data_IF_824156020782
#
_entry.id   IF_824156020782
#
_cell.length_a   1.000
_cell.length_b   1.000
_cell.length_c   1.000
_cell.angle_alpha   90.00
_cell.angle_beta   90.00
_cell.angle_gamma   90.00
#
_symmetry.space_group_name_H-M   'P 1'
#
loop_
_entity.id
_entity.type
_entity.pdbx_description
1 polymer ?
#
# COMPACT_ATOMS: atom_id res chain seq x y z
N UNK A 1 -55.93 -5.16 -39.45
CA UNK A 1 -55.18 -3.73 -38.86
C UNK A 1 -55.11 -4.24 -37.17
N UNK A 2 -54.44 -4.42 -36.82
CA UNK A 2 -53.77 -4.60 -35.00
C UNK A 2 -52.46 -4.61 -34.89
N UNK A 3 -51.83 -3.98 -34.59
CA UNK A 3 -50.50 -3.55 -34.25
C UNK A 3 -49.78 -3.94 -33.70
N UNK A 4 -48.27 -4.19 -33.76
CA UNK A 4 -47.20 -4.80 -33.41
C UNK A 4 -46.99 -3.88 -32.06
N UNK A 5 -46.47 -4.48 -30.86
CA UNK A 5 -45.89 -4.18 -30.03
C UNK A 5 -44.06 -4.61 -29.98
N UNK A 6 -43.25 -4.20 -29.85
CA UNK A 6 -42.14 -4.36 -29.75
C UNK A 6 -41.59 -4.05 -27.98
N UNK A 7 -41.68 -5.04 -26.94
CA UNK A 7 -41.30 -4.81 -26.02
C UNK A 7 -39.47 -4.62 -25.82
N UNK A 8 -38.73 -3.83 -25.74
CA UNK A 8 -37.71 -2.82 -25.24
C UNK A 8 -37.26 -3.08 -24.31
N UNK A 9 -36.87 -4.72 -23.85
CA UNK A 9 -36.51 -4.98 -22.25
C UNK A 9 -35.32 -4.27 -21.68
N UNK A 10 -35.08 -3.16 -21.45
CA UNK A 10 -34.25 -2.45 -20.87
C UNK A 10 -33.18 -3.33 -19.78
N UNK A 11 -32.22 -3.31 -19.93
CA UNK A 11 -31.84 -4.60 -18.66
C UNK A 11 -29.75 -4.23 -19.00
N UNK A 12 -29.16 -3.44 -18.16
CA UNK A 12 -28.11 -3.04 -17.46
C UNK A 12 -28.47 -2.04 -16.48
N UNK A 13 -28.37 -1.93 -15.35
CA UNK A 13 -27.52 -1.07 -14.40
C UNK A 13 -27.60 -1.89 -13.51
N UNK A 14 -26.31 -2.32 -13.51
CA UNK A 14 -26.13 -3.33 -11.98
C UNK A 14 -24.64 -3.12 -11.89
N UNK A 15 -23.74 -2.36 -12.28
CA UNK A 15 -22.92 -1.88 -12.31
C UNK A 15 -22.00 -0.77 -11.16
N UNK A 16 -23.34 -0.41 -10.44
CA UNK A 16 -22.85 0.95 -9.60
C UNK A 16 -21.44 0.63 -8.31
N UNK A 17 -21.95 -0.61 -7.81
CA UNK A 17 -21.82 -1.33 -6.72
C UNK A 17 -19.96 -1.52 -6.80
N UNK A 18 -19.41 -2.21 -7.43
CA UNK A 18 -17.93 -2.87 -7.35
C UNK A 18 -16.84 -1.06 -7.55
N UNK A 19 -17.89 -0.39 -8.35
CA UNK A 19 -16.85 0.61 -8.27
C UNK A 19 -16.55 1.45 -7.45
N UNK A 20 -17.48 1.77 -6.31
CA UNK A 20 -17.24 2.84 -5.22
C UNK A 20 -16.27 1.79 -4.03
N UNK A 21 -16.17 0.79 -4.43
CA UNK A 21 -14.94 -0.04 -3.22
C UNK A 21 -13.63 0.15 -4.12
N UNK A 22 -13.80 0.31 -5.27
CA UNK A 22 -12.06 0.21 -5.64
C UNK A 22 -11.67 2.12 -5.65
N UNK A 23 -13.15 2.80 -5.43
CA UNK A 23 -12.25 4.26 -5.66
C UNK A 23 -12.01 4.73 -3.78
N UNK A 24 -12.53 3.78 -3.01
CA UNK A 24 -12.02 4.04 -1.72
C UNK A 24 -10.68 3.47 -1.10
N UNK A 25 -10.45 2.24 -1.58
CA UNK A 25 -9.16 1.38 -1.55
C UNK A 25 -7.89 2.14 -2.29
N UNK A 26 -8.46 2.56 -3.69
CA UNK A 26 -7.37 3.56 -4.09
C UNK A 26 -7.08 4.84 -3.54
N UNK A 27 -8.10 5.45 -2.85
CA UNK A 27 -7.51 6.71 -1.82
C UNK A 27 -7.20 6.39 -0.46
N UNK A 28 -7.15 4.71 0.03
CA UNK A 28 -6.52 4.23 1.54
C UNK A 28 -5.44 4.15 0.97
N UNK A 29 -4.58 3.31 -0.05
CA UNK A 29 -3.67 3.38 -0.90
C UNK A 29 -2.55 4.82 -1.06
N UNK A 30 -3.01 5.33 -1.37
CA UNK A 30 -2.20 6.75 -1.85
C UNK A 30 -1.72 7.23 -0.10
N UNK A 31 -3.38 7.57 0.26
CA UNK A 31 -2.59 8.23 1.99
C UNK A 31 -1.85 7.36 2.82
N UNK A 32 -1.62 5.58 2.57
CA UNK A 32 -1.16 4.73 3.09
C UNK A 32 0.56 4.71 2.38
N UNK A 33 0.55 5.00 1.08
CA UNK A 33 1.95 5.00 0.80
C UNK A 33 2.91 6.63 1.22
N UNK A 34 1.82 7.28 1.45
CA UNK A 34 2.37 8.94 1.66
C UNK A 34 3.10 8.38 3.07
N UNK A 35 2.04 7.97 4.09
CA UNK A 35 2.65 8.14 5.20
C UNK A 35 3.82 6.68 5.47
N UNK A 36 4.07 5.63 4.67
CA UNK A 36 4.79 4.72 4.98
C UNK A 36 6.35 5.42 4.24
N UNK A 37 5.97 6.42 3.36
CA UNK A 37 7.05 6.88 2.53
C UNK A 37 8.18 7.99 3.52
N UNK A 38 7.31 8.49 4.38
CA UNK A 38 7.62 9.36 5.45
C UNK A 38 8.15 8.23 6.92
N UNK A 39 7.48 7.16 7.17
CA UNK A 39 8.22 6.20 7.79
C UNK A 39 9.88 5.69 7.78
N UNK A 40 9.70 5.15 6.15
CA UNK A 40 10.97 5.19 5.48
C UNK A 40 11.93 5.97 5.55
N UNK A 41 11.52 6.71 5.13
CA UNK A 41 12.85 8.46 5.18
C UNK A 41 13.19 8.53 6.64
N UNK A 42 12.48 8.66 7.42
CA UNK A 42 12.66 8.59 9.03
C UNK A 42 13.68 7.71 9.45
N UNK A 43 13.15 6.47 8.93
CA UNK A 43 14.37 4.95 9.47
C UNK A 43 15.23 4.85 8.57
N UNK A 44 15.61 5.34 7.64
CA UNK A 44 16.29 5.72 6.55
C UNK A 44 18.08 6.96 7.49
N UNK A 45 16.99 7.97 7.54
CA UNK A 45 17.80 9.44 8.39
C UNK A 45 18.54 8.59 9.52
N UNK A 46 18.31 7.61 10.29
CA UNK A 46 18.88 7.55 11.56
C UNK A 46 20.19 5.93 10.94
N UNK A 47 20.01 5.29 10.02
CA UNK A 47 20.57 3.79 9.39
C UNK A 47 19.82 2.86 10.01
N UNK A 48 18.77 3.00 10.36
CA UNK A 48 17.46 2.25 10.63
C UNK A 48 16.67 1.36 10.00
N UNK A 49 17.12 1.48 8.68
CA UNK A 49 16.17 1.55 7.51
C UNK A 49 16.72 -0.58 7.52
N UNK A 50 15.59 -1.06 6.95
CA UNK A 50 15.68 -2.70 7.63
C UNK A 50 15.66 -2.55 5.60
N UNK A 51 16.33 -3.88 5.19
CA UNK A 51 16.73 -4.30 3.68
C UNK A 51 15.65 -4.77 3.06
N UNK A 52 14.34 -5.19 3.86
CA UNK A 52 13.39 -6.23 2.91
C UNK A 52 12.44 -4.26 2.59
N UNK A 53 12.15 -3.68 2.92
CA UNK A 53 11.47 -2.06 2.73
C UNK A 53 11.90 -2.38 1.18
N UNK A 54 12.80 -1.93 0.72
CA UNK A 54 13.25 -0.58 -0.62
C UNK A 54 14.08 -1.29 -1.43
N UNK A 55 15.41 -2.00 -0.77
CA UNK A 55 16.47 -2.48 -1.12
C UNK A 55 16.59 -3.16 -2.38
N UNK A 56 17.07 -2.62 -3.48
CA UNK A 56 17.10 -3.58 -4.84
C UNK A 56 17.47 -4.77 -4.66
N UNK A 57 18.66 -5.32 -4.17
CA UNK A 57 19.04 -6.69 -3.61
C UNK A 57 18.04 -7.71 -3.18
N UNK A 58 16.99 -6.59 -2.23
CA UNK A 58 16.34 -7.76 -1.42
C UNK A 58 14.82 -8.65 -2.39
N UNK A 59 14.82 -9.90 -2.29
CA UNK A 59 13.89 -10.51 -2.68
C UNK A 59 12.43 -10.11 -2.07
N UNK A 60 12.20 -9.52 -1.12
CA UNK A 60 11.02 -9.07 -0.92
C UNK A 60 10.21 -8.18 -0.77
N UNK A 61 11.29 -6.48 -1.11
CA UNK A 61 10.97 -5.21 -1.73
C UNK A 61 9.47 -4.81 -1.44
N UNK A 62 9.14 -5.18 -0.09
CA UNK A 62 7.43 -4.71 0.18
C UNK A 62 7.39 -3.22 -0.52
N UNK A 63 7.60 -2.11 -0.15
CA UNK A 63 7.50 -0.80 -0.46
C UNK A 63 7.43 -0.51 -2.62
N UNK A 64 8.49 -1.39 -3.16
CA UNK A 64 8.23 -1.17 -4.87
C UNK A 64 7.43 -2.28 -5.27
N UNK A 65 7.05 -3.63 -4.25
CA UNK A 65 6.11 -4.41 -4.78
C UNK A 65 4.42 -4.06 -4.28
N UNK A 66 4.64 -2.96 -3.42
CA UNK A 66 3.46 -2.64 -2.93
C UNK A 66 3.07 -1.27 -4.77
N UNK A 67 3.65 -0.78 -4.75
CA UNK A 67 3.44 0.21 -5.85
C UNK A 67 3.26 -0.24 -6.66
N UNK A 68 3.89 -1.92 -7.14
CA UNK A 68 3.82 -2.58 -8.49
C UNK A 68 2.28 -3.29 -8.43
N UNK A 69 1.57 -3.44 -7.06
CA UNK A 69 0.33 -4.07 -6.81
C UNK A 69 -0.64 -2.93 -7.44
N UNK A 70 -0.31 -1.77 -6.70
CA UNK A 70 -1.84 -0.50 -7.00
C UNK A 70 -1.16 -0.44 -8.74
N UNK A 71 -0.14 -0.43 -9.30
CA UNK A 71 -0.42 -0.14 -10.79
C UNK A 71 -1.18 -1.10 -11.61
N UNK A 72 -1.30 -2.55 -10.77
CA UNK A 72 -1.97 -3.57 -11.27
C UNK A 72 -4.07 -3.43 -11.04
N UNK A 73 -4.12 -2.45 -9.98
CA UNK A 73 -5.28 -2.08 -9.78
C UNK A 73 -5.50 -3.16 -8.25
N UNK A 74 -4.43 -3.71 -7.89
CA UNK A 74 -4.85 -4.65 -6.56
C UNK A 74 -4.56 -3.98 -5.37
N UNK A 75 -5.02 -3.07 -5.31
CA UNK A 75 -5.29 -1.99 -3.62
C UNK A 75 -5.14 -2.96 -2.70
N UNK A 76 -5.83 -4.17 -2.41
CA UNK A 76 -5.41 -4.69 -1.32
C UNK A 76 -4.16 -5.66 -0.77
N UNK A 77 -3.47 -5.82 -1.59
CA UNK A 77 -1.96 -6.47 -1.73
C UNK A 77 -1.68 -4.88 -1.75
N UNK A 78 -1.46 -3.78 -2.23
CA UNK A 78 -0.48 -3.02 -1.95
C UNK A 78 -0.69 -2.48 -0.53
N UNK A 79 -1.63 -2.71 0.02
CA UNK A 79 -2.04 -1.71 1.22
C UNK A 79 -1.61 -2.94 2.26
N UNK A 80 -1.24 -3.97 2.08
CA UNK A 80 -1.22 -5.22 3.00
C UNK A 80 0.44 -5.30 2.76
N UNK A 81 0.98 -5.02 1.67
CA UNK A 81 2.60 -4.84 1.74
C UNK A 81 3.16 -3.41 1.85
N UNK A 82 2.50 -1.97 2.16
CA UNK A 82 2.77 -1.21 2.93
C UNK A 82 2.60 -0.64 4.47
N UNK A 83 1.31 -2.02 5.20
CA UNK A 83 1.42 -2.46 6.31
C UNK A 83 3.12 -2.78 6.56
N UNK A 84 2.87 -4.07 6.40
CA UNK A 84 4.67 -4.46 6.56
C UNK A 84 6.31 -3.66 6.01
N UNK A 85 5.65 -2.37 5.56
CA UNK A 85 6.80 -1.85 5.07
C UNK A 85 6.71 -1.03 6.18
N UNK A 86 5.45 -0.01 6.62
CA UNK A 86 5.53 0.76 7.84
C UNK A 86 5.99 0.22 9.00
N UNK A 87 5.86 -0.88 9.14
CA UNK A 87 5.59 -1.50 10.28
C UNK A 87 7.28 -1.70 10.49
N UNK A 88 7.84 -2.37 9.67
CA UNK A 88 9.82 -2.50 9.56
C UNK A 88 9.93 -0.98 9.34
N UNK A 89 9.89 -0.11 8.74
CA UNK A 89 10.42 0.97 9.09
C UNK A 89 10.47 1.69 10.38
N UNK A 90 9.13 1.36 10.83
CA UNK A 90 9.04 2.12 12.29
C UNK A 90 9.86 1.19 13.79
N UNK A 91 9.70 0.00 13.25
CA UNK A 91 10.50 -0.58 14.04
C UNK A 91 12.23 -0.57 13.90
N UNK A 92 12.31 -0.84 12.47
CA UNK A 92 14.11 -0.19 12.40
C UNK A 92 14.82 1.08 12.90
N UNK A 93 13.78 2.13 12.66
CA UNK A 93 14.20 3.90 13.57
C UNK A 93 14.34 3.20 15.29
N UNK A 94 12.84 2.74 15.85
CA UNK A 94 13.16 2.35 17.24
C UNK A 94 14.28 1.71 17.81
N UNK A 95 14.84 0.73 16.99
CA UNK A 95 16.07 -0.48 16.94
C UNK A 95 17.24 0.68 16.85
N UNK A 96 17.27 1.60 16.04
CA UNK A 96 18.41 2.42 15.66
C UNK A 96 18.89 3.16 16.91
N UNK A 97 17.37 3.69 17.31
CA UNK A 97 18.00 5.01 18.83
C UNK A 97 17.94 4.34 19.37
N UNK A 98 17.31 3.14 19.80
CA UNK A 98 17.84 2.27 21.21
C UNK A 98 19.29 1.99 21.30
N UNK A 99 19.62 1.64 20.36
CA UNK A 99 21.56 1.64 19.86
C UNK A 99 22.23 2.31 19.92
N UNK A 100 21.97 3.38 19.64
CA UNK A 100 22.58 4.89 20.00
C UNK A 100 23.16 5.26 21.21
N UNK A 101 22.20 4.76 22.31
CA UNK A 101 22.91 4.65 23.97
C UNK A 101 22.98 3.69 24.61
N UNK A 102 23.42 2.30 23.50
CA UNK A 102 24.11 0.98 23.85
C UNK A 102 25.58 0.69 23.74
N UNK A 103 26.15 1.91 24.14
CA UNK A 103 27.51 1.71 24.56
C UNK A 103 28.07 1.33 25.62
N UNK A 104 29.31 1.03 25.76
CA UNK A 104 30.08 0.26 27.13
C UNK A 104 29.61 1.70 28.14
N UNK A 105 29.33 1.18 29.31
CA UNK A 105 29.45 1.88 30.78
C UNK A 105 30.79 1.36 30.74
N UNK A 106 31.71 1.97 31.18
CA UNK A 106 32.97 1.43 31.97
C UNK A 106 32.92 2.57 32.95
#
# INVERSE_FOLDING_TARGET
MKKLIPIIGLSLMLTGLAQASDDALKAAYESELQETQAAVEKAASVGGEWRDIRWKKSKKKFLPNAIKAAKAGDYVKALNLLDIAKFQAIAGYKQAMAQKNAGPRF
#
